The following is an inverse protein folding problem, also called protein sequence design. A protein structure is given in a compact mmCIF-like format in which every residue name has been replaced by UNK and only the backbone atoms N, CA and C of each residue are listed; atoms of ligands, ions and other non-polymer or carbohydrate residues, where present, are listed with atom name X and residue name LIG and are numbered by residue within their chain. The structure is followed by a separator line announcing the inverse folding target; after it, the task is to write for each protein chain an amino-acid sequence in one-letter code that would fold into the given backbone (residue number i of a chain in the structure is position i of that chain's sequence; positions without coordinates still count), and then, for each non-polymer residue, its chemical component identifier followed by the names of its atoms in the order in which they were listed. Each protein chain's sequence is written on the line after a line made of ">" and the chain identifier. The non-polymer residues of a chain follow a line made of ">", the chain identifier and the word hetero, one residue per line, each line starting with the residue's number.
data_IF_252387900594
#
_entry.id   IF_252387900594
#
_cell.length_a   1.000
_cell.length_b   1.000
_cell.length_c   1.000
_cell.angle_alpha   90.00
_cell.angle_beta   90.00
_cell.angle_gamma   90.00
#
_symmetry.space_group_name_H-M   'P 1'
#
loop_
_entity.id
_entity.type
_entity.pdbx_description
1 polymer ?
#
# COMPACT_ATOMS: atom_id res chain seq x y z
N UNK A 1 1.88 -0.30 11.50
CA UNK A 1 2.24 -2.05 11.92
C UNK A 1 2.93 -2.79 11.29
N UNK A 2 3.91 -3.76 11.59
CA UNK A 2 4.80 -4.54 11.21
C UNK A 2 4.79 -6.00 11.31
N UNK A 3 4.76 -6.76 10.17
CA UNK A 3 4.26 -8.21 10.21
C UNK A 3 4.92 -8.67 8.79
N UNK A 4 4.50 -10.13 8.73
CA UNK A 4 4.88 -10.66 7.39
C UNK A 4 3.33 -10.99 6.68
N UNK A 5 3.91 -10.44 5.32
CA UNK A 5 2.47 -10.72 4.66
C UNK A 5 2.96 -11.75 3.15
N UNK A 6 2.00 -11.93 2.73
CA UNK A 6 1.99 -12.69 1.44
C UNK A 6 1.54 -11.45 0.36
N UNK A 7 2.32 -11.75 -0.68
CA UNK A 7 1.87 -10.56 -1.81
C UNK A 7 0.47 -11.66 -2.53
N UNK A 8 -0.61 -10.92 -2.72
CA UNK A 8 -1.61 -11.14 -3.37
C UNK A 8 -2.01 -10.39 -4.74
N UNK A 9 -1.33 -9.32 -5.16
CA UNK A 9 -1.83 -8.67 -5.93
C UNK A 9 -0.92 -7.62 -6.10
N UNK A 10 0.22 -6.97 -7.40
CA UNK A 10 0.55 -6.45 -7.23
C UNK A 10 0.47 -5.47 -8.51
N UNK A 11 -0.31 -3.99 -8.15
CA UNK A 11 -1.33 -3.26 -9.64
C UNK A 11 0.18 -2.57 -10.79
N UNK A 12 -0.13 -2.28 -11.37
CA UNK A 12 0.64 -1.50 -11.93
C UNK A 12 1.16 -0.10 -11.19
N UNK A 13 2.39 0.35 -11.88
CA UNK A 13 2.95 1.18 -11.05
C UNK A 13 2.63 2.40 -11.66
N UNK A 14 2.83 3.57 -11.22
CA UNK A 14 1.79 5.13 -12.04
C UNK A 14 2.65 5.89 -11.67
N UNK A 15 2.84 6.98 -12.25
CA UNK A 15 4.74 7.95 -12.04
C UNK A 15 3.18 9.42 -12.04
N UNK A 16 3.58 9.68 -10.79
CA UNK A 16 3.26 11.02 -10.34
C UNK A 16 4.11 12.04 -10.70
N UNK A 17 3.62 13.40 -10.84
CA UNK A 17 4.41 14.71 -10.74
C UNK A 17 4.13 15.24 -9.44
N UNK A 18 4.90 16.00 -9.10
CA UNK A 18 4.71 16.85 -7.78
C UNK A 18 4.64 18.20 -7.77
N UNK A 19 3.96 19.36 -7.25
CA UNK A 19 4.71 20.49 -7.58
C UNK A 19 5.68 21.10 -7.91
N UNK A 20 6.59 20.42 -7.66
CA UNK A 20 8.25 21.15 -7.60
C UNK A 20 8.61 20.72 -8.98
N UNK A 21 7.65 19.68 -9.55
CA UNK A 21 8.60 19.07 -10.80
C UNK A 21 8.95 17.60 -10.95
N UNK A 22 9.12 17.05 -9.57
CA UNK A 22 9.68 15.96 -9.24
C UNK A 22 8.91 15.18 -9.89
N UNK A 23 9.40 14.01 -9.68
CA UNK A 23 8.50 12.68 -10.01
C UNK A 23 8.64 10.96 -9.08
N UNK A 24 7.40 10.89 -8.63
CA UNK A 24 7.83 9.38 -8.10
C UNK A 24 6.78 8.47 -8.43
N UNK A 25 6.74 7.11 -8.24
CA UNK A 25 6.36 5.95 -8.54
C UNK A 25 5.20 5.80 -7.37
N UNK A 26 3.76 5.85 -7.52
CA UNK A 26 2.81 5.13 -6.72
C UNK A 26 2.08 3.97 -7.49
N UNK A 27 1.91 3.24 -6.24
CA UNK A 27 2.09 1.40 -6.59
C UNK A 27 1.47 1.00 -5.39
N UNK A 28 0.51 0.27 -6.15
CA UNK A 28 -0.90 -0.30 -5.07
C UNK A 28 -0.41 -1.95 -5.24
N UNK A 29 -0.45 -2.44 -3.83
CA UNK A 29 -0.58 -3.49 -3.66
C UNK A 29 -1.10 -4.44 -2.39
N UNK A 30 -1.76 -5.36 -3.05
CA UNK A 30 -2.64 -6.40 -2.11
C UNK A 30 -2.16 -7.26 -1.41
N UNK A 31 -2.21 -7.50 -0.27
CA UNK A 31 -1.29 -8.15 0.52
C UNK A 31 -1.96 -8.84 1.85
N UNK A 32 -1.88 -9.91 1.85
CA UNK A 32 -2.51 -10.86 3.54
C UNK A 32 -1.74 -11.45 4.45
N UNK A 33 -2.00 -10.37 5.62
CA UNK A 33 -1.70 -11.12 6.91
C UNK A 33 -1.29 -12.31 6.90
N UNK A 34 0.37 -13.07 7.48
CA UNK A 34 0.30 -14.33 7.60
C UNK A 34 0.68 -14.47 9.26
N UNK A 35 0.59 -15.24 9.92
CA UNK A 35 0.68 -16.14 11.00
C UNK A 35 -0.17 -15.57 12.11
N UNK A 36 -0.97 -14.76 11.61
CA UNK A 36 -1.89 -14.23 12.88
C UNK A 36 -3.54 -15.29 12.94
N UNK A 37 -3.89 -14.59 13.95
CA UNK A 37 -5.09 -15.39 13.87
C UNK A 37 -6.40 -15.00 12.85
N UNK A 38 -6.39 -13.61 12.18
CA UNK A 38 -7.23 -13.41 10.90
C UNK A 38 -6.12 -13.33 10.09
N UNK A 39 -5.31 -13.26 9.71
CA UNK A 39 -5.17 -13.44 8.54
C UNK A 39 -5.23 -12.65 7.22
N UNK A 40 -5.58 -10.96 8.20
CA UNK A 40 -6.45 -9.86 7.18
C UNK A 40 -5.43 -9.52 5.72
N UNK A 41 -6.36 -9.45 4.57
CA UNK A 41 -5.99 -8.93 3.22
C UNK A 41 -5.85 -7.30 2.97
N UNK A 42 -5.46 -6.51 3.29
CA UNK A 42 -4.81 -5.04 3.21
C UNK A 42 -4.36 -4.74 1.98
N UNK A 43 -4.89 -3.56 1.40
CA UNK A 43 -4.89 -2.90 0.02
C UNK A 43 -3.71 -1.65 0.45
N UNK A 44 -2.25 -1.98 0.26
CA UNK A 44 -1.15 -0.20 0.71
C UNK A 44 -0.79 0.29 -0.27
N UNK A 45 -0.23 1.14 -0.29
CA UNK A 45 0.09 2.00 -1.24
C UNK A 45 1.72 2.33 -0.87
N UNK A 46 2.63 1.79 -1.95
CA UNK A 46 3.91 2.47 -1.85
C UNK A 46 4.15 3.27 -2.74
N UNK A 47 4.89 4.57 -2.16
CA UNK A 47 5.55 5.74 -2.57
C UNK A 47 7.12 5.49 -2.75
N UNK A 48 7.71 5.58 -4.07
CA UNK A 48 9.32 5.55 -3.96
C UNK A 48 9.85 6.10 -5.30
N UNK A 49 11.01 6.13 -5.32
CA UNK A 49 11.68 6.02 -6.66
C UNK A 49 11.81 5.35 -7.88
N UNK A 50 11.09 4.07 -7.17
CA UNK A 50 11.31 2.57 -7.97
C UNK A 50 10.06 1.91 -8.24
N UNK A 51 9.47 1.24 -8.75
CA UNK A 51 8.55 0.10 -8.34
C UNK A 51 8.99 -0.78 -7.85
N UNK A 52 8.07 -1.35 -6.93
CA UNK A 52 8.28 -2.59 -5.80
C UNK A 52 9.24 -3.59 -6.76
N UNK A 53 9.92 -4.16 -6.51
CA UNK A 53 10.52 -5.36 -6.54
C UNK A 53 10.03 -6.81 -5.73
N UNK A 54 8.75 -6.84 -6.04
CA UNK A 54 8.18 -8.34 -5.52
C UNK A 54 7.05 -8.31 -6.80
N UNK A 55 6.72 -9.81 -6.40
CA UNK A 55 5.46 -10.45 -7.51
C UNK A 55 4.90 -11.48 -6.53
N UNK A 56 4.03 -11.69 -7.25
CA UNK A 56 2.64 -12.36 -6.70
C UNK A 56 2.58 -13.61 -6.06
N UNK A 57 2.49 -14.25 -4.64
CA UNK A 57 3.01 -14.86 -3.98
C UNK A 57 4.76 -15.20 -3.12
N UNK A 58 4.97 -14.32 -3.06
CA UNK A 58 6.07 -13.74 -2.83
C UNK A 58 5.90 -13.51 -1.12
N UNK A 59 6.27 -13.68 -0.47
CA UNK A 59 6.41 -13.12 1.38
C UNK A 59 7.21 -12.21 1.61
N UNK A 60 7.08 -11.27 2.34
CA UNK A 60 7.46 -10.10 2.72
C UNK A 60 7.60 -10.03 4.31
N UNK A 61 8.39 -9.26 5.01
CA UNK A 61 8.21 -8.65 6.27
C UNK A 61 8.28 -6.66 5.95
N UNK A 62 7.25 -6.43 6.42
CA UNK A 62 6.79 -5.18 5.90
C UNK A 62 6.17 -4.20 7.36
N UNK A 63 6.45 -3.06 7.13
CA UNK A 63 5.86 -1.90 7.89
C UNK A 63 4.95 -1.12 7.50
N UNK A 64 3.86 -1.12 7.55
CA UNK A 64 2.84 -0.06 7.01
C UNK A 64 2.28 0.81 8.30
N UNK A 65 2.06 1.82 7.35
CA UNK A 65 1.76 2.84 8.59
C UNK A 65 0.19 3.12 8.25
N UNK A 66 -1.15 3.23 8.72
CA UNK A 66 -2.39 3.13 8.44
C UNK A 66 -2.22 4.80 8.56
N UNK A 67 -2.92 5.59 8.25
CA UNK A 67 -3.53 6.95 8.33
C UNK A 67 -4.76 7.47 7.82
N UNK A 68 -5.01 8.80 8.55
CA UNK A 68 -6.60 8.69 8.29
C UNK A 68 -6.81 10.17 7.35
N UNK A 69 -7.11 10.49 5.65
CA UNK A 69 -7.01 11.61 4.98
C UNK A 69 -8.44 12.14 5.10
N UNK A 70 -8.90 13.13 5.58
CA UNK A 70 -10.12 14.27 5.24
C UNK A 70 -9.59 14.62 4.33
N UNK A 71 -11.24 14.75 3.35
CA UNK A 71 -11.62 15.05 2.24
C UNK A 71 -12.80 16.36 1.87
N UNK A 72 -12.89 17.33 1.49
CA UNK A 72 -14.11 17.93 1.55
C UNK A 72 -14.57 17.68 0.17
N UNK A 73 -16.27 17.43 0.02
CA UNK A 73 -16.65 17.18 -1.11
C UNK A 73 -17.73 18.67 -1.01
N UNK A 74 -18.07 18.84 -2.55
CA UNK A 74 -19.22 19.79 -2.47
C UNK A 74 -20.12 18.86 -2.20
N UNK A 75 -20.86 19.32 -2.03
CA UNK A 75 -22.52 18.81 -1.30
C UNK A 75 -23.55 18.94 -2.90
N UNK A 76 -24.65 17.83 -2.94
CA UNK A 76 -24.98 17.54 -4.31
C UNK A 76 -25.80 19.10 -4.13
N UNK A 77 -27.03 19.06 -4.75
CA UNK A 77 -28.06 20.01 -5.22
C UNK A 77 -28.15 21.24 -4.20
N UNK A 78 -28.05 20.72 -3.38
CA UNK A 78 -28.37 21.49 -1.86
C UNK A 78 -26.54 22.63 -1.26
N UNK A 79 -25.57 22.12 -2.31
CA UNK A 79 -24.45 23.21 -1.74
C UNK A 79 -24.01 22.96 -0.62
N UNK A 80 -24.06 22.22 0.20
CA UNK A 80 -23.79 22.33 1.36
C UNK A 80 -22.28 21.32 1.44
N UNK A 81 -21.09 21.57 2.20
CA UNK A 81 -19.67 21.13 2.15
C UNK A 81 -19.72 19.63 2.82
N UNK A 82 -19.22 18.76 2.57
CA UNK A 82 -19.40 16.91 3.49
C UNK A 82 -18.08 16.48 3.46
N UNK A 83 -17.76 16.71 4.62
CA UNK A 83 -16.49 16.13 4.82
C UNK A 83 -16.58 14.35 4.92
N UNK A 84 -15.65 14.06 4.51
CA UNK A 84 -15.41 12.30 4.63
C UNK A 84 -13.77 11.69 4.95
N UNK A 85 -14.00 11.19 5.65
CA UNK A 85 -12.64 10.29 6.24
C UNK A 85 -12.23 9.36 5.04
N UNK A 86 -11.24 8.87 4.87
CA UNK A 86 -10.29 7.85 4.39
C UNK A 86 -9.27 7.11 4.77
N UNK A 87 -9.37 5.91 5.05
CA UNK A 87 -8.28 5.13 5.46
C UNK A 87 -7.69 4.79 4.95
N UNK A 88 -6.01 5.32 4.54
CA UNK A 88 -4.95 5.07 3.74
C UNK A 88 -4.22 3.56 4.40
N UNK A 89 -3.43 3.13 3.55
CA UNK A 89 -2.48 1.97 4.63
C UNK A 89 -1.23 2.52 3.29
N UNK A 90 -0.05 2.68 4.10
CA UNK A 90 1.28 3.08 2.90
C UNK A 90 2.26 2.08 3.60
N UNK A 91 2.76 1.34 2.46
CA UNK A 91 3.74 0.68 3.01
C UNK A 91 5.47 1.56 3.19
N UNK A 92 5.70 1.66 4.12
CA UNK A 92 7.38 1.94 4.35
C UNK A 92 8.50 1.55 4.35
N UNK A 93 8.59 0.16 4.87
CA UNK A 93 9.58 -0.30 4.78
C UNK A 93 8.90 -1.94 4.04
N UNK A 94 10.08 -2.50 3.64
CA UNK A 94 9.95 -3.96 3.47
C UNK A 94 11.27 -4.78 2.90
N UNK A 95 11.01 -5.81 3.06
CA UNK A 95 11.96 -7.25 3.13
C UNK A 95 11.73 -8.33 2.40
N UNK A 96 12.50 -8.75 1.18
CA UNK A 96 11.98 -10.03 0.68
C UNK A 96 12.55 -11.22 1.55
N UNK A 97 11.62 -12.30 1.83
CA UNK A 97 11.88 -13.32 2.56
C UNK A 97 12.03 -14.49 1.96
N UNK A 98 13.30 -15.34 1.61
CA UNK A 98 13.79 -16.44 0.99
C UNK A 98 13.44 -17.66 1.73
N UNK A 99 12.11 -17.56 1.62
CA UNK A 99 11.80 -19.41 2.76
C UNK A 99 12.12 -19.99 1.64
N UNK A 100 11.53 -19.94 0.69
CA UNK A 100 11.93 -20.82 -0.37
C UNK A 100 12.80 -21.37 -0.77
N UNK A 101 14.20 -20.81 -0.70
CA UNK A 101 15.56 -21.09 -1.12
C UNK A 101 16.15 -22.05 -0.22
N UNK A 102 15.47 -21.87 1.14
CA UNK A 102 15.94 -22.89 2.04
C UNK A 102 16.61 -24.38 1.60
N UNK A 103 15.59 -24.71 1.05
CA UNK A 103 15.67 -26.09 0.38
C UNK A 103 16.51 -26.01 -0.79
N UNK A 104 17.26 -25.29 -1.50
CA UNK A 104 17.29 -24.85 -2.82
C UNK A 104 18.83 -25.96 -2.66
#
# INVERSE_FOLDING_TARGET
>A
MKGIYRIVTVCEPQTITKNDGTQMIKQQVVMREQGSQYEDTYLVTWFGNEPLRISQGMCIAASVRMRVNEGVYAGGAGGVPETRFYQDAVLQEYACLMLGNING
#
